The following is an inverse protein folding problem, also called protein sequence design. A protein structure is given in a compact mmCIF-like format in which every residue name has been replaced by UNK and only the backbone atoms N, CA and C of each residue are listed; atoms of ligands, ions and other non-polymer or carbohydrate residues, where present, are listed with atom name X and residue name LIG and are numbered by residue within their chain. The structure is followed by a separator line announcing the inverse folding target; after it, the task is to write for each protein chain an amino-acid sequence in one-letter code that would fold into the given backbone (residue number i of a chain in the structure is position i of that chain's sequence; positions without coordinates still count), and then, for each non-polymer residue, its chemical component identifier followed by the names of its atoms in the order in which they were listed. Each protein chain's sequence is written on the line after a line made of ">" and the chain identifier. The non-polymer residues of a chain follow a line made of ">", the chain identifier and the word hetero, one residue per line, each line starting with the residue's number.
data_IF_144494914329
#
_entry.id   IF_144494914329
#
_cell.length_a   1.000
_cell.length_b   1.000
_cell.length_c   1.000
_cell.angle_alpha   90.00
_cell.angle_beta   90.00
_cell.angle_gamma   90.00
#
_symmetry.space_group_name_H-M   'P 1'
#
loop_
_entity.id
_entity.type
_entity.pdbx_description
1 polymer ?
#
# COMPACT_ATOMS: atom_id res chain seq x y z
N UNK A 1 4.35 -16.32 -26.40
CA UNK A 1 4.17 -18.18 -25.57
C UNK A 1 4.17 -17.95 -23.92
N UNK A 2 4.76 -16.85 -22.97
CA UNK A 2 4.63 -16.98 -21.72
C UNK A 2 3.44 -16.18 -21.78
N UNK A 3 3.22 -15.19 -22.09
CA UNK A 3 2.10 -14.11 -22.06
C UNK A 3 0.73 -14.33 -22.28
N UNK A 4 0.50 -15.47 -23.16
CA UNK A 4 -0.40 -15.77 -24.07
C UNK A 4 -1.14 -16.88 -22.41
N UNK A 5 0.12 -17.39 -22.42
CA UNK A 5 -0.15 -18.68 -21.23
C UNK A 5 -0.67 -18.04 -19.30
N UNK A 6 0.15 -16.79 -19.21
CA UNK A 6 -0.35 -15.70 -18.04
C UNK A 6 -2.17 -14.89 -18.27
N UNK A 7 -2.23 -14.65 -19.92
CA UNK A 7 -3.35 -14.50 -20.14
C UNK A 7 -4.54 -15.93 -20.11
N UNK A 8 -3.86 -16.77 -20.38
CA UNK A 8 -5.30 -17.41 -20.51
C UNK A 8 -5.20 -18.18 -18.99
N UNK A 9 -4.69 -18.30 -18.55
CA UNK A 9 -4.74 -18.55 -16.59
C UNK A 9 -5.60 -17.74 -15.79
N UNK A 10 -5.08 -16.10 -16.35
CA UNK A 10 -5.83 -15.67 -15.74
C UNK A 10 -7.37 -15.31 -16.54
N UNK A 11 -7.50 -16.01 -17.25
CA UNK A 11 -9.09 -16.01 -17.92
C UNK A 11 -9.76 -16.93 -17.44
N UNK A 12 -9.06 -18.00 -17.24
CA UNK A 12 -10.07 -19.66 -17.00
C UNK A 12 -10.05 -19.75 -15.99
N UNK A 13 -9.37 -18.97 -14.32
CA UNK A 13 -9.51 -19.51 -13.05
C UNK A 13 -9.97 -18.88 -11.96
N UNK A 14 -9.93 -17.42 -12.89
CA UNK A 14 -10.29 -16.47 -11.63
C UNK A 14 -11.50 -15.17 -12.30
N UNK A 15 -12.49 -15.38 -12.71
CA UNK A 15 -13.66 -14.37 -12.75
C UNK A 15 -14.04 -13.79 -11.86
N UNK A 16 -13.44 -12.68 -11.33
CA UNK A 16 -13.95 -12.24 -9.62
C UNK A 16 -15.25 -11.69 -9.59
N UNK A 17 -16.14 -12.23 -8.74
CA UNK A 17 -17.49 -13.06 -9.17
C UNK A 17 -17.88 -11.22 -9.10
N UNK A 18 -19.21 -11.16 -10.60
CA UNK A 18 -19.72 -9.59 -10.58
C UNK A 18 -20.17 -8.90 -9.33
N UNK A 19 -20.13 -9.73 -8.39
CA UNK A 19 -21.16 -8.95 -7.01
C UNK A 19 -19.91 -7.59 -6.38
N UNK A 20 -18.84 -8.75 -6.75
CA UNK A 20 -17.04 -8.09 -5.66
C UNK A 20 -16.65 -7.15 -6.51
N UNK A 21 -17.16 -6.90 -7.58
CA UNK A 21 -16.24 -6.18 -8.48
C UNK A 21 -16.91 -5.02 -8.72
N UNK A 22 -18.37 -5.01 -8.66
CA UNK A 22 -19.08 -3.79 -8.29
C UNK A 22 -19.12 -3.65 -7.67
N UNK A 23 -19.02 -4.11 -5.68
CA UNK A 23 -18.63 -3.41 -4.60
C UNK A 23 -17.29 -2.98 -4.97
N UNK A 24 -16.41 -3.36 -5.37
CA UNK A 24 -15.22 -3.11 -5.58
C UNK A 24 -15.10 -1.38 -6.13
N UNK A 25 -15.03 -1.85 -7.51
CA UNK A 25 -15.34 -0.15 -8.48
C UNK A 25 -16.23 0.93 -7.23
N UNK A 26 -17.54 0.36 -6.92
CA UNK A 26 -18.33 1.67 -6.19
C UNK A 26 -17.51 2.09 -5.54
N UNK A 27 -16.80 1.48 -4.37
CA UNK A 27 -16.18 1.55 -3.23
C UNK A 27 -14.86 2.41 -4.12
N UNK A 28 -13.91 2.47 -4.69
CA UNK A 28 -13.22 2.70 -5.60
C UNK A 28 -13.42 4.38 -5.93
N UNK A 29 -14.81 4.69 -6.50
CA UNK A 29 -15.55 5.76 -7.29
C UNK A 29 -15.40 6.77 -5.67
N UNK A 30 -15.86 5.94 -4.44
CA UNK A 30 -16.31 6.34 -3.16
C UNK A 30 -14.95 7.06 -2.54
N UNK A 31 -13.86 5.87 -2.84
CA UNK A 31 -12.88 6.47 -2.22
C UNK A 31 -12.19 7.50 -2.59
N UNK A 32 -12.04 7.66 -4.00
CA UNK A 32 -11.69 8.78 -5.17
C UNK A 32 -11.90 10.41 -4.74
N UNK A 33 -13.22 10.02 -4.84
CA UNK A 33 -14.57 11.44 -4.40
C UNK A 33 -13.83 11.80 -2.51
N UNK A 34 -13.77 10.89 -1.80
CA UNK A 34 -13.18 11.29 -0.60
C UNK A 34 -11.75 11.73 -0.39
N UNK A 35 -10.98 11.29 -1.04
CA UNK A 35 -9.47 11.78 -1.36
C UNK A 35 -9.56 13.09 -1.75
N UNK A 36 -10.36 13.47 -2.96
CA UNK A 36 -10.72 14.46 -3.52
C UNK A 36 -11.13 15.71 -2.65
N UNK A 37 -11.58 15.08 -1.45
CA UNK A 37 -12.20 16.01 -0.73
C UNK A 37 -11.59 15.98 0.14
N UNK A 38 -10.73 15.44 0.59
CA UNK A 38 -9.48 15.38 1.26
C UNK A 38 -8.46 16.37 1.34
N UNK A 39 -7.96 16.13 -0.28
CA UNK A 39 -6.51 17.29 -0.41
C UNK A 39 -7.02 18.52 -0.86
N UNK A 40 -8.43 18.79 -1.21
CA UNK A 40 -9.46 20.04 -1.14
C UNK A 40 -9.31 20.78 0.20
N UNK A 41 -9.64 20.26 1.19
CA UNK A 41 -9.96 20.33 2.51
C UNK A 41 -8.30 20.21 3.05
N UNK A 42 -7.32 19.70 2.67
CA UNK A 42 -6.14 20.14 3.14
C UNK A 42 -5.23 21.42 2.84
N UNK A 43 -5.26 21.39 1.40
CA UNK A 43 -4.92 22.86 1.00
C UNK A 43 -5.62 23.93 1.08
N UNK A 44 -6.78 23.42 2.21
CA UNK A 44 -7.12 24.98 3.02
C UNK A 44 -6.64 24.73 4.21
N UNK A 45 -5.77 24.54 4.65
CA UNK A 45 -5.18 24.48 5.76
C UNK A 45 -6.25 23.93 7.15
N UNK A 46 -7.37 23.45 6.74
CA UNK A 46 -8.68 22.42 7.59
C UNK A 46 -7.96 21.37 8.14
N UNK A 47 -6.81 21.16 8.45
CA UNK A 47 -5.73 19.76 8.74
C UNK A 47 -6.94 18.92 9.97
N UNK A 48 -7.61 19.58 10.65
CA UNK A 48 -7.99 18.89 11.20
C UNK A 48 -9.95 17.70 10.16
N UNK A 49 -10.25 18.83 9.53
CA UNK A 49 -11.26 18.42 8.82
C UNK A 49 -10.77 17.43 7.69
N UNK A 50 -9.28 17.80 7.27
CA UNK A 50 -8.56 16.47 6.42
C UNK A 50 -8.90 15.07 6.85
N UNK A 51 -8.27 15.14 8.40
CA UNK A 51 -8.24 14.09 8.98
C UNK A 51 -9.60 12.94 8.81
N UNK A 52 -10.48 13.63 9.14
CA UNK A 52 -11.82 13.20 9.06
C UNK A 52 -12.08 12.55 7.81
N UNK A 53 -11.93 13.22 6.42
CA UNK A 53 -11.70 12.89 5.16
C UNK A 53 -10.95 11.85 4.85
N UNK A 54 -9.59 12.24 5.89
CA UNK A 54 -8.86 11.08 5.35
C UNK A 54 -8.79 9.38 5.80
N UNK A 55 -9.47 9.30 7.22
CA UNK A 55 -9.95 8.63 7.70
C UNK A 55 -11.14 7.45 7.15
N UNK A 56 -12.22 8.53 6.49
CA UNK A 56 -13.14 7.84 5.28
C UNK A 56 -12.85 6.87 4.16
N UNK A 57 -11.78 7.92 3.61
CA UNK A 57 -11.12 7.43 2.63
C UNK A 57 -10.40 6.02 2.71
N UNK A 58 -9.99 6.04 3.87
CA UNK A 58 -9.00 4.34 4.24
C UNK A 58 -9.92 3.68 4.80
N UNK A 59 -11.73 3.75 5.45
CA UNK A 59 -12.49 3.12 5.52
C UNK A 59 -13.00 2.24 4.29
N UNK A 60 -12.79 2.72 3.41
CA UNK A 60 -13.11 2.33 1.69
C UNK A 60 -12.72 0.74 1.39
N UNK A 61 -11.07 0.91 1.61
CA UNK A 61 -10.37 -0.28 1.25
C UNK A 61 -10.75 -1.40 2.96
N UNK A 62 -10.53 -0.88 3.97
CA UNK A 62 -11.29 -1.75 4.87
C UNK A 62 -12.70 -2.54 4.97
N UNK A 63 -13.71 -1.68 4.08
CA UNK A 63 -15.12 -1.90 3.59
C UNK A 63 -15.25 -2.68 3.06
N UNK A 64 -14.05 -3.04 1.86
CA UNK A 64 -13.62 -3.82 1.13
C UNK A 64 -13.36 -4.92 1.42
N UNK A 65 -12.02 -4.99 2.02
CA UNK A 65 -11.78 -6.22 2.53
C UNK A 65 -12.52 -7.09 3.86
N UNK A 66 -13.13 -5.84 4.18
CA UNK A 66 -13.93 -6.84 4.93
C UNK A 66 -15.53 -7.97 4.11
N UNK A 67 -15.46 -7.22 3.00
CA UNK A 67 -16.84 -8.00 2.14
C UNK A 67 -16.07 -9.15 1.50
N UNK A 68 -14.72 -8.89 1.21
CA UNK A 68 -13.76 -10.17 0.52
C UNK A 68 -14.09 -10.61 1.32
N UNK A 69 -13.62 -10.28 2.74
CA UNK A 69 -13.54 -12.05 3.62
C UNK A 69 -14.63 -12.52 4.28
N UNK A 70 -15.94 -11.90 4.15
CA UNK A 70 -17.26 -12.21 4.18
C UNK A 70 -17.55 -13.39 3.23
N UNK A 71 -17.19 -12.83 2.14
CA UNK A 71 -17.61 -13.93 1.04
C UNK A 71 -16.48 -15.40 0.61
N UNK A 72 -15.75 -14.99 0.99
CA UNK A 72 -14.37 -15.58 0.78
C UNK A 72 -14.98 -16.92 2.40
N UNK A 73 -13.46 -17.75 2.06
CA UNK A 73 -13.36 -18.70 3.41
C UNK A 73 -12.31 -17.74 4.55
N UNK A 74 -12.48 -18.19 5.60
CA UNK A 74 -12.14 -17.76 7.18
C UNK A 74 -10.47 -17.65 7.33
N UNK A 75 -9.70 -18.35 6.10
CA UNK A 75 -8.37 -18.41 6.43
C UNK A 75 -7.45 -17.34 6.84
N UNK A 76 -6.52 -18.32 8.08
CA UNK A 76 -5.63 -17.41 8.79
C UNK A 76 -4.90 -16.21 7.35
N UNK A 77 -4.79 -16.40 6.82
CA UNK A 77 -3.86 -15.81 5.56
C UNK A 77 -4.36 -14.30 5.28
N UNK A 78 -5.97 -14.94 4.96
CA UNK A 78 -6.56 -13.45 4.74
C UNK A 78 -6.98 -12.88 6.07
N UNK A 79 -7.00 -13.46 6.85
CA UNK A 79 -6.95 -12.52 8.41
C UNK A 79 -6.32 -11.86 8.42
N UNK A 80 -4.89 -12.27 8.09
CA UNK A 80 -3.68 -11.49 8.29
C UNK A 80 -3.70 -10.28 7.24
N UNK A 81 -4.26 -10.26 5.87
CA UNK A 81 -4.40 -9.58 5.44
C UNK A 81 -5.52 -8.60 5.83
N UNK A 82 -6.32 -8.75 6.41
CA UNK A 82 -7.25 -7.95 7.18
C UNK A 82 -6.82 -6.88 7.76
N UNK A 83 -6.23 -7.57 9.00
CA UNK A 83 -5.45 -6.78 10.13
C UNK A 83 -4.17 -6.05 9.60
N UNK A 84 -3.38 -6.39 8.66
CA UNK A 84 -2.48 -5.62 7.78
C UNK A 84 -3.45 -4.07 7.31
N UNK A 85 -4.46 -4.27 6.54
CA UNK A 85 -5.24 -3.18 6.03
C UNK A 85 -5.50 -2.12 7.84
N UNK A 86 -6.04 -2.76 8.58
CA UNK A 86 -6.09 -2.32 9.90
C UNK A 86 -5.23 -1.52 10.34
N UNK A 87 -4.10 -2.38 10.36
CA UNK A 87 -2.70 -1.10 10.90
C UNK A 87 -2.53 -0.29 10.18
N UNK A 88 -2.98 -0.28 8.77
CA UNK A 88 -2.65 0.81 7.67
C UNK A 88 -3.25 1.91 8.09
N UNK A 89 -4.71 1.42 8.18
CA UNK A 89 -5.74 3.04 8.59
C UNK A 89 -5.19 3.74 10.25
N UNK A 90 -4.36 2.93 11.02
CA UNK A 90 -3.92 3.60 12.12
C UNK A 90 -2.70 4.19 11.47
N UNK A 91 -2.20 3.57 11.24
CA UNK A 91 -0.69 4.17 10.61
C UNK A 91 -1.04 5.88 9.64
N UNK A 92 -1.96 5.52 8.83
CA UNK A 92 -2.13 6.46 8.25
C UNK A 92 -3.22 8.07 8.87
N UNK A 93 -3.24 7.64 9.72
CA UNK A 93 -4.00 8.61 10.68
C UNK A 93 -2.70 8.84 11.52
N UNK A 94 -2.50 8.22 12.38
CA UNK A 94 -1.01 9.08 13.11
C UNK A 94 0.07 9.76 11.93
N UNK A 95 -0.12 9.63 10.76
CA UNK A 95 0.94 10.03 10.21
C UNK A 95 0.38 11.39 9.58
N UNK A 96 -1.19 12.01 9.44
CA UNK A 96 -2.02 12.86 9.43
C UNK A 96 -1.87 14.03 10.64
N UNK A 97 -1.43 13.77 11.76
CA UNK A 97 -0.89 14.35 12.95
C UNK A 97 -0.41 15.17 12.58
N UNK A 98 1.10 14.47 12.13
CA UNK A 98 2.19 15.47 11.41
C UNK A 98 1.64 16.70 11.16
N UNK A 99 0.99 17.02 10.80
CA UNK A 99 0.33 18.23 10.15
C UNK A 99 -0.67 18.91 10.94
N UNK A 100 -0.77 18.22 11.85
CA UNK A 100 -1.75 18.99 13.39
C UNK A 100 -0.92 19.80 14.58
N UNK A 101 0.21 18.71 14.57
CA UNK A 101 0.84 18.66 15.40
C UNK A 101 2.16 19.14 15.24
N UNK A 102 2.90 20.09 14.38
CA UNK A 102 4.22 20.14 13.82
C UNK A 102 5.40 20.11 14.70
N UNK A 103 4.98 20.39 15.98
CA UNK A 103 5.83 20.28 17.04
C UNK A 103 6.54 18.63 17.49
N UNK A 104 5.45 17.70 17.25
CA UNK A 104 5.87 16.68 17.28
C UNK A 104 5.43 15.78 15.84
N UNK A 105 6.08 16.53 15.31
CA UNK A 105 6.28 15.83 13.64
C UNK A 105 6.88 14.40 13.30
N UNK A 106 8.29 14.15 13.89
CA UNK A 106 9.16 13.34 13.71
C UNK A 106 8.23 11.95 14.18
N UNK A 107 7.93 12.18 15.79
CA UNK A 107 7.00 11.39 16.23
C UNK A 107 5.89 10.45 15.98
N UNK A 108 5.21 11.77 15.31
CA UNK A 108 4.13 11.21 14.71
C UNK A 108 4.43 10.16 13.18
N UNK A 109 5.50 11.28 12.48
CA UNK A 109 6.26 10.17 11.26
C UNK A 109 6.67 8.89 11.67
N UNK A 110 7.72 8.95 12.54
CA UNK A 110 7.88 7.69 12.84
C UNK A 110 6.74 6.39 13.55
N UNK A 111 5.78 7.31 14.37
CA UNK A 111 5.19 6.20 15.33
C UNK A 111 3.80 5.53 14.02
N UNK A 112 3.65 6.22 12.62
CA UNK A 112 2.83 6.36 11.85
C UNK A 112 3.47 5.25 10.84
N UNK A 113 4.74 5.23 10.75
CA UNK A 113 5.49 4.06 9.88
C UNK A 113 5.52 2.81 10.35
N UNK A 114 5.96 2.97 11.87
CA UNK A 114 6.04 1.32 12.79
C UNK A 114 4.49 0.61 12.40
N UNK A 115 3.56 1.15 12.58
CA UNK A 115 2.38 0.60 12.03
C UNK A 115 2.39 0.41 10.71
N UNK A 116 2.82 0.87 9.81
CA UNK A 116 3.36 0.23 8.21
C UNK A 116 3.98 -0.88 8.33
N UNK A 117 5.11 -0.38 8.97
CA UNK A 117 6.51 -1.73 9.24
C UNK A 117 5.09 -3.04 9.65
N UNK A 118 4.27 -3.42 10.63
CA UNK A 118 3.60 -4.18 11.57
C UNK A 118 3.18 -4.58 10.48
N UNK A 119 1.51 -3.96 9.65
CA UNK A 119 0.98 -4.30 8.44
C UNK A 119 1.86 -5.05 7.58
N UNK A 120 3.01 -4.44 6.89
CA UNK A 120 3.52 -5.30 5.59
C UNK A 120 3.91 -6.54 6.69
N UNK A 121 4.75 -6.47 7.74
CA UNK A 121 4.94 -8.28 7.97
C UNK A 121 4.01 -8.98 8.05
N UNK A 122 2.26 -8.32 8.31
CA UNK A 122 1.12 -9.27 8.15
C UNK A 122 0.82 -9.91 6.57
N UNK A 123 1.42 -8.98 5.93
CA UNK A 123 1.40 -9.10 4.43
C UNK A 123 2.11 -10.56 4.02
N UNK A 124 3.66 -9.79 4.16
CA UNK A 124 4.59 -10.90 3.91
C UNK A 124 4.27 -12.29 4.65
N UNK A 125 3.60 -12.66 6.08
CA UNK A 125 3.60 -13.68 6.76
C UNK A 125 2.27 -14.29 5.86
N UNK A 126 1.29 -13.88 5.04
CA UNK A 126 0.04 -14.41 4.03
C UNK A 126 0.97 -15.01 3.09
N UNK A 127 2.08 -14.18 2.32
CA UNK A 127 2.25 -14.88 1.40
C UNK A 127 3.48 -15.83 1.50
N UNK A 128 4.27 -15.95 2.84
CA UNK A 128 4.65 -17.09 3.35
C UNK A 128 3.79 -18.44 4.14
N UNK A 129 2.75 -18.08 4.12
CA UNK A 129 2.00 -19.15 4.70
C UNK A 129 1.23 -19.77 3.47
N UNK A 130 0.68 -18.94 2.74
CA UNK A 130 0.12 -19.69 1.71
C UNK A 130 1.20 -20.20 0.27
N UNK A 131 2.57 -19.83 0.31
CA UNK A 131 3.22 -20.68 -0.19
C UNK A 131 3.99 -20.44 -1.69
N UNK A 132 4.19 -21.43 -2.44
CA UNK A 132 4.67 -21.01 -3.98
C UNK A 132 5.73 -19.50 -4.13
N UNK A 133 6.38 -19.56 -3.56
CA UNK A 133 7.67 -18.50 -3.60
C UNK A 133 8.38 -18.73 -4.35
N UNK A 134 8.53 -17.68 -5.46
CA UNK A 134 9.73 -17.54 -6.51
C UNK A 134 11.01 -17.05 -5.45
N UNK A 135 11.58 -18.24 -4.64
CA UNK A 135 13.16 -17.45 -3.93
C UNK A 135 13.76 -16.53 -4.68
N UNK A 136 14.35 -17.23 -5.76
CA UNK A 136 14.93 -16.05 -7.02
C UNK A 136 14.79 -14.98 -7.70
N UNK A 137 13.14 -14.37 -7.88
CA UNK A 137 12.39 -13.74 -8.18
C UNK A 137 12.27 -12.55 -6.93
N UNK A 138 12.54 -13.37 -5.73
CA UNK A 138 12.68 -12.35 -4.18
C UNK A 138 13.58 -11.84 -4.61
N UNK A 139 14.93 -12.20 -4.38
CA UNK A 139 16.30 -11.75 -4.71
C UNK A 139 16.13 -10.58 -5.79
N UNK A 140 16.15 -10.96 -6.94
CA UNK A 140 15.85 -10.21 -7.94
C UNK A 140 15.17 -8.83 -7.72
N UNK A 141 14.09 -9.25 -7.70
CA UNK A 141 13.13 -7.53 -7.08
C UNK A 141 13.24 -7.10 -6.26
N UNK A 142 13.87 -7.89 -4.94
CA UNK A 142 14.11 -6.70 -3.53
C UNK A 142 15.60 -6.24 -4.48
N UNK A 143 16.45 -6.54 -5.08
CA UNK A 143 18.14 -5.62 -5.26
C UNK A 143 17.23 -4.54 -6.38
N UNK A 144 16.29 -4.75 -7.37
CA UNK A 144 16.35 -3.85 -8.42
C UNK A 144 15.16 -3.05 -7.50
N UNK A 145 14.26 -3.39 -6.57
CA UNK A 145 13.20 -2.09 -6.08
C UNK A 145 14.33 -1.05 -5.13
N UNK A 146 15.11 -1.81 -4.01
CA UNK A 146 15.83 -1.63 -3.61
C UNK A 146 16.55 -0.15 -4.20
N UNK A 147 17.62 -0.99 -5.39
CA UNK A 147 18.20 0.11 -6.44
C UNK A 147 18.06 1.72 -6.80
N UNK A 148 16.39 1.14 -7.58
CA UNK A 148 15.54 1.96 -7.60
C UNK A 148 15.40 3.50 -6.73
N UNK A 149 14.91 2.83 -5.61
CA UNK A 149 14.22 3.58 -4.23
C UNK A 149 15.82 4.65 -4.03
N UNK A 150 16.73 3.48 -3.97
CA UNK A 150 18.28 4.60 -3.94
C UNK A 150 18.69 5.57 -4.43
N UNK A 151 18.38 5.40 -5.77
CA UNK A 151 18.63 6.02 -7.24
C UNK A 151 17.44 7.29 -7.11
N UNK A 152 16.46 7.27 -6.86
CA UNK A 152 15.11 7.84 -6.22
C UNK A 152 15.27 8.97 -5.22
N UNK A 153 16.16 8.30 -4.03
CA UNK A 153 16.52 9.39 -3.11
C UNK A 153 17.67 10.16 -3.14
N UNK A 154 18.69 9.66 -4.02
CA UNK A 154 19.80 10.39 -4.60
C UNK A 154 19.70 11.28 -5.22
N UNK A 155 18.81 11.18 -6.30
CA UNK A 155 18.28 12.41 -7.33
C UNK A 155 17.46 13.44 -6.15
N UNK A 156 17.09 13.17 -5.65
CA UNK A 156 16.31 14.30 -5.00
C UNK A 156 16.67 14.89 -3.45
N UNK A 157 17.93 14.30 -3.07
CA UNK A 157 18.65 15.54 -2.23
C UNK A 157 17.98 15.27 -1.26
N UNK A 158 17.06 13.94 -0.61
CA UNK A 158 16.50 14.09 0.86
C UNK A 158 17.70 14.42 1.68
N UNK A 159 16.90 15.43 2.47
CA UNK A 159 17.55 15.63 3.73
C UNK A 159 16.87 15.13 5.57
N UNK A 160 17.66 13.50 5.42
CA UNK A 160 16.81 12.89 6.58
C UNK A 160 16.71 12.69 7.80
N UNK A 161 18.36 14.21 8.58
CA UNK A 161 18.48 14.39 9.53
C UNK A 161 18.46 13.04 10.78
N UNK A 162 18.18 13.37 11.82
CA UNK A 162 17.81 11.98 12.74
C UNK A 162 17.25 11.14 12.65
N UNK A 163 15.99 11.34 11.90
CA UNK A 163 15.68 10.31 11.38
C UNK A 163 15.58 9.31 10.53
N UNK A 164 17.17 9.65 9.74
CA UNK A 164 17.86 8.53 9.13
C UNK A 164 17.92 7.20 9.39
N UNK A 165 18.14 6.47 10.28
CA UNK A 165 18.30 5.18 11.07
C UNK A 165 16.82 4.36 10.51
N UNK A 166 15.49 4.99 11.27
CA UNK A 166 14.11 4.80 11.21
C UNK A 166 13.39 4.58 9.58
N UNK A 167 14.19 6.25 9.06
CA UNK A 167 13.78 5.59 7.85
C UNK A 167 14.15 4.41 6.77
N UNK A 168 15.58 3.88 6.97
CA UNK A 168 16.16 2.85 5.91
C UNK A 168 15.34 2.14 6.87
N UNK A 169 15.19 1.40 7.77
CA UNK A 169 14.71 0.48 8.59
C UNK A 169 13.13 0.20 7.60
N UNK A 170 12.46 1.23 7.81
CA UNK A 170 11.01 1.03 6.60
C UNK A 170 11.76 0.85 5.57
N UNK A 171 12.12 1.19 4.94
CA UNK A 171 12.40 1.52 3.22
C UNK A 171 12.46 -0.03 3.10
N UNK A 172 13.87 -0.42 3.94
CA UNK A 172 13.85 -2.05 3.78
C UNK A 172 13.12 -2.99 3.83
N UNK A 173 11.91 -2.85 5.01
CA UNK A 173 10.52 -3.51 4.93
C UNK A 173 9.81 -3.06 3.67
N UNK A 174 9.41 -2.05 3.48
CA UNK A 174 8.72 -1.70 2.20
C UNK A 174 9.28 -2.34 1.12
N UNK A 175 10.17 -1.93 0.66
CA UNK A 175 10.80 -2.57 -0.90
C UNK A 175 10.57 -4.41 -0.32
N UNK A 176 11.12 -5.21 0.82
CA UNK A 176 11.14 -6.66 0.84
C UNK A 176 9.53 -7.03 0.73
N UNK A 177 8.48 -6.40 1.52
CA UNK A 177 7.34 -6.09 0.94
C UNK A 177 6.94 -6.55 -0.80
N UNK A 178 7.12 -5.47 -1.38
CA UNK A 178 7.37 -5.21 -2.34
C UNK A 178 7.62 -6.74 -3.16
N UNK A 179 8.94 -6.86 -2.94
CA UNK A 179 9.79 -8.22 -3.33
C UNK A 179 8.69 -9.51 -3.15
N UNK A 180 8.59 -9.60 -1.99
CA UNK A 180 7.47 -10.62 -1.69
C UNK A 180 6.34 -10.99 -2.70
N UNK A 181 6.00 -9.46 -2.60
CA UNK A 181 4.77 -9.67 -3.63
C UNK A 181 5.11 -10.37 -4.97
N UNK A 182 5.81 -9.73 -5.85
CA UNK A 182 6.22 -10.23 -7.23
C UNK A 182 6.75 -11.45 -7.06
N UNK A 183 7.48 -12.04 -6.42
CA UNK A 183 8.11 -13.39 -5.95
C UNK A 183 6.77 -14.21 -5.73
N UNK A 184 5.54 -13.98 -5.32
CA UNK A 184 4.47 -14.24 -5.11
C UNK A 184 3.97 -15.05 -6.26
N UNK A 185 3.59 -13.59 -6.88
CA UNK A 185 2.79 -13.81 -8.45
C UNK A 185 4.04 -14.83 -9.34
N UNK A 186 5.13 -14.75 -9.14
CA UNK A 186 6.17 -14.99 -10.58
C UNK A 186 5.85 -16.88 -9.80
N UNK A 187 5.88 -17.00 -8.46
CA UNK A 187 6.08 -18.60 -7.86
C UNK A 187 4.42 -19.18 -8.55
N UNK A 188 3.52 -18.53 -8.49
CA UNK A 188 2.39 -19.40 -8.67
C UNK A 188 1.11 -18.01 -9.51
N UNK A 189 1.39 -17.70 -10.77
CA UNK A 189 0.61 -16.81 -11.26
C UNK A 189 -1.11 -17.20 -10.76
N UNK A 190 -1.84 -16.23 -10.71
CA UNK A 190 -3.41 -15.66 -10.09
C UNK A 190 -3.45 -14.44 -10.07
N UNK A 191 -4.69 -13.90 -10.54
CA UNK A 191 -5.14 -12.68 -9.86
C UNK A 191 -5.20 -11.89 -8.94
N UNK A 192 -5.28 -12.82 -7.78
CA UNK A 192 -5.20 -12.39 -6.46
C UNK A 192 -3.52 -12.25 -5.99
N UNK A 193 -2.66 -13.15 -6.72
CA UNK A 193 -1.44 -13.05 -6.43
C UNK A 193 -0.79 -11.60 -7.03
N UNK A 194 -1.41 -11.43 -8.17
CA UNK A 194 -1.32 -10.18 -9.54
C UNK A 194 -1.73 -8.68 -8.25
N UNK A 195 -2.53 -8.97 -7.97
CA UNK A 195 -3.19 -7.87 -6.92
C UNK A 195 -2.25 -7.59 -5.82
N UNK A 196 -2.03 -8.61 -5.11
CA UNK A 196 -0.51 -8.39 -3.78
C UNK A 196 0.32 -7.82 -4.90
N UNK A 197 1.38 -8.13 -5.48
CA UNK A 197 2.28 -7.75 -6.36
C UNK A 197 2.05 -6.17 -6.48
N UNK A 198 1.19 -5.94 -7.38
CA UNK A 198 0.88 -4.60 -7.78
C UNK A 198 0.33 -3.28 -6.58
N UNK A 199 0.25 -4.38 -5.36
CA UNK A 199 -0.32 -3.40 -4.12
C UNK A 199 1.21 -3.05 -3.70
N UNK A 200 2.21 -4.03 -3.64
CA UNK A 200 2.93 -3.63 -2.73
C UNK A 200 4.08 -3.04 -3.75
N UNK A 201 4.05 -3.40 -5.33
CA UNK A 201 4.55 -1.78 -5.64
C UNK A 201 4.46 -0.19 -5.74
N UNK A 202 2.71 0.05 -5.66
CA UNK A 202 2.43 1.28 -5.72
C UNK A 202 2.46 1.46 -4.57
N UNK A 203 2.52 0.77 -3.12
CA UNK A 203 2.95 1.21 -2.05
C UNK A 203 4.44 1.49 -1.82
N UNK A 204 5.44 1.07 -2.78
CA UNK A 204 6.74 1.26 -2.92
C UNK A 204 6.89 2.89 -3.33
N UNK A 205 6.16 2.83 -4.61
CA UNK A 205 6.38 4.14 -5.22
C UNK A 205 5.75 4.83 -4.35
N UNK A 206 4.66 4.98 -3.80
CA UNK A 206 3.72 6.28 -3.05
C UNK A 206 4.35 6.80 -2.07
N UNK A 207 5.22 5.20 -0.79
CA UNK A 207 6.30 6.39 0.23
C UNK A 207 7.41 6.61 -0.47
N UNK A 208 8.27 6.26 -1.65
CA UNK A 208 9.01 6.83 -2.09
C UNK A 208 8.61 8.31 -2.47
N UNK A 209 7.39 8.72 -2.92
CA UNK A 209 7.21 10.02 -2.97
C UNK A 209 6.73 10.49 -2.02
N UNK A 210 6.13 10.08 -1.37
CA UNK A 210 6.08 10.75 0.32
C UNK A 210 7.51 11.05 0.91
N UNK A 211 8.71 10.44 1.30
CA UNK A 211 9.33 10.73 1.31
C UNK A 211 10.39 12.33 0.61
N UNK A 212 10.06 12.00 -0.60
CA UNK A 212 10.43 13.48 -1.88
C UNK A 212 9.69 14.53 -1.64
N UNK A 213 8.52 14.30 -0.29
CA UNK A 213 7.68 15.40 -0.27
C UNK A 213 7.76 16.01 0.91
N UNK A 214 7.93 15.24 2.34
CA UNK A 214 8.42 15.38 3.38
C UNK A 214 9.61 15.70 3.70
N UNK A 215 10.17 15.22 2.81
CA UNK A 215 11.96 15.48 3.43
C UNK A 215 12.78 16.58 2.46
N UNK A 216 12.18 16.88 1.25
CA UNK A 216 12.20 17.95 0.09
C UNK A 216 11.60 19.39 0.71
N UNK A 217 12.12 20.60 0.76
CA UNK A 217 11.68 21.53 0.82
C UNK A 217 10.48 22.22 -0.30
N UNK A 218 10.18 21.31 -0.89
CA UNK A 218 9.64 22.07 -2.77
C UNK A 218 8.77 21.00 -2.20
N UNK A 219 7.32 21.17 -1.59
CA UNK A 219 5.87 21.02 -1.13
C UNK A 219 5.32 20.98 -2.60
N UNK A 220 5.22 20.13 -4.18
CA UNK A 220 4.56 20.23 -4.78
C UNK A 220 3.51 19.42 -5.08
N UNK A 221 2.37 19.91 -5.45
CA UNK A 221 0.72 19.78 -5.05
C UNK A 221 0.76 18.20 -6.52
N UNK A 222 1.36 17.76 -7.04
CA UNK A 222 1.47 16.80 -8.24
C UNK A 222 1.64 15.59 -7.36
N UNK A 223 2.75 15.74 -6.48
CA UNK A 223 3.51 14.91 -5.65
C UNK A 223 2.43 14.50 -4.75
N UNK A 224 1.82 15.20 -4.10
CA UNK A 224 0.92 15.16 -3.22
C UNK A 224 -0.29 14.14 -3.31
N UNK A 225 -0.97 14.25 -4.73
CA UNK A 225 -2.05 13.71 -5.68
C UNK A 225 -1.77 11.96 -5.88
N UNK A 226 -0.12 11.85 -6.63
CA UNK A 226 0.35 10.83 -6.69
C UNK A 226 0.59 9.92 -5.57
N UNK A 227 1.09 10.40 -4.46
CA UNK A 227 1.29 9.73 -3.37
C UNK A 227 0.07 8.82 -3.26
N UNK A 228 -1.23 9.73 -2.71
CA UNK A 228 -2.36 9.44 -2.14
C UNK A 228 -2.96 8.41 -3.49
N UNK A 229 -2.87 8.53 -4.29
CA UNK A 229 -3.34 8.04 -6.02
C UNK A 229 -2.83 6.54 -5.65
N UNK A 230 -1.18 6.54 -5.46
CA UNK A 230 -0.58 4.91 -5.60
C UNK A 230 -1.45 4.69 -4.24
N UNK A 231 -1.27 5.26 -2.74
CA UNK A 231 -1.43 4.40 -1.51
C UNK A 231 -2.43 3.76 -1.64
N UNK A 232 -3.77 4.56 -1.94
CA UNK A 232 -5.40 4.20 -1.75
C UNK A 232 -5.76 3.14 -2.79
N UNK A 233 -4.96 3.39 -4.39
CA UNK A 233 -5.14 1.61 -4.76
C UNK A 233 -4.20 0.76 -4.67
N UNK A 234 -3.04 0.66 -4.22
CA UNK A 234 -2.16 -0.26 -3.48
C UNK A 234 -3.09 -1.24 -2.02
N UNK A 235 -3.67 -0.38 -1.42
CA UNK A 235 -4.84 -0.98 -0.07
C UNK A 235 -5.64 -1.62 -0.86
N UNK A 236 -6.75 -1.10 -1.79
CA UNK A 236 -7.67 -1.62 -2.65
C UNK A 236 -7.47 -2.53 -3.79
N UNK A 237 -6.28 -3.02 -3.93
CA UNK A 237 -5.47 -4.18 -4.08
C UNK A 237 -5.76 -5.12 -3.33
N UNK A 238 -4.76 -5.04 -2.16
CA UNK A 238 -4.33 -5.72 -1.61
C UNK A 238 -5.49 -6.25 -0.95
N UNK A 239 -6.89 -5.61 -0.36
CA UNK A 239 -7.81 -6.11 -0.01
C UNK A 239 -9.06 -6.84 -0.89
N UNK A 240 -9.07 -6.31 -2.33
CA UNK A 240 -9.36 -7.13 -3.49
C UNK A 240 -8.74 -8.70 -3.36
N UNK A 241 -7.78 -8.26 -2.99
CA UNK A 241 -6.44 -10.10 -3.26
C UNK A 241 -6.89 -11.38 -1.97
N UNK A 242 -7.82 -10.63 -1.07
CA UNK A 242 -9.10 -11.28 0.15
C UNK A 242 -9.77 -12.37 -0.73
N UNK A 243 -10.29 -11.84 -1.54
CA UNK A 243 -11.29 -13.18 -2.12
C UNK A 243 -10.54 -13.82 -3.19
N UNK A 244 -9.25 -13.47 -3.85
CA UNK A 244 -8.74 -14.08 -5.02
C UNK A 244 -7.49 -15.08 -4.76
N UNK A 245 -7.11 -15.40 -3.18
CA UNK A 245 -6.43 -15.93 -2.65
C UNK A 245 -6.47 -17.30 -2.22
#
# INVERSE_FOLDING_TARGET
>A
MYVIIILSILVEETIMQPEILACALSLLVLCAGLVSLFLRVFYKLKFTKALVFKGLSSLCFIALGVICFIIGDHSLPKILILTGLCLGIIGDEILALCQIYPTHDSVHFIGGGVFFIIGHLFYMTTIILTGSISWIALVIAYAIILTLSFLYESKNRFYVGDMKVSLRIYMCVLVLFAAFGVAFFVGKPSLGRLFVALGGLLFAVGDNILFAYKLHDNTRFDRNIALHVAYYLAQMLIACSIALI
#
